data_IF_586994252581
#
_entry.id   IF_586994252581
#
_cell.length_a   1.000
_cell.length_b   1.000
_cell.length_c   1.000
_cell.angle_alpha   90.00
_cell.angle_beta   90.00
_cell.angle_gamma   90.00
#
_symmetry.space_group_name_H-M   'P 1'
#
loop_
_entity.id
_entity.type
_entity.pdbx_description
1 polymer ?
#
# COMPACT_ATOMS: atom_id res chain seq x y z
N UNK A 1 2.72 3.98 16.57
CA UNK A 1 1.57 4.23 15.18
C UNK A 1 1.50 5.17 14.55
N UNK A 2 2.11 6.45 14.30
CA UNK A 2 2.26 7.42 13.72
C UNK A 2 3.58 7.56 12.81
N UNK A 3 4.52 6.80 13.27
CA UNK A 3 5.99 7.39 12.71
C UNK A 3 5.76 6.57 11.14
N UNK A 4 5.40 5.57 11.21
CA UNK A 4 5.76 4.98 9.49
C UNK A 4 4.77 5.88 8.47
N UNK A 5 3.65 6.99 8.99
CA UNK A 5 2.83 8.05 8.41
C UNK A 5 3.92 9.26 8.00
N UNK A 6 4.52 9.73 8.86
CA UNK A 6 5.46 10.63 8.89
C UNK A 6 7.02 10.08 7.87
N UNK A 7 7.33 9.27 7.84
CA UNK A 7 8.18 8.66 6.82
C UNK A 7 7.81 8.91 5.55
N UNK A 8 6.63 7.95 5.45
CA UNK A 8 6.24 8.07 3.94
C UNK A 8 5.30 9.55 3.40
N UNK A 9 5.04 9.70 4.26
CA UNK A 9 4.51 11.73 3.54
C UNK A 9 6.26 12.10 3.30
N UNK A 10 7.34 12.25 4.09
CA UNK A 10 8.88 12.82 3.98
C UNK A 10 8.62 12.36 2.48
N UNK A 11 9.01 10.59 1.84
CA UNK A 11 9.39 10.43 0.97
C UNK A 11 8.99 10.77 -0.12
N UNK A 12 7.21 10.79 -0.32
CA UNK A 12 6.20 11.45 -0.83
C UNK A 12 6.81 12.74 -1.31
N UNK A 13 6.87 13.67 -0.33
CA UNK A 13 7.08 14.90 -0.20
C UNK A 13 8.31 15.57 -1.12
N UNK A 14 9.50 14.28 -1.46
CA UNK A 14 10.53 14.40 -2.08
C UNK A 14 10.37 14.96 -3.50
N UNK A 15 10.62 16.33 -3.86
CA UNK A 15 10.05 16.90 -5.53
C UNK A 15 11.58 15.98 -5.98
N UNK A 16 10.72 15.52 -7.17
CA UNK A 16 11.68 14.82 -8.57
C UNK A 16 11.33 13.57 -8.83
N UNK A 17 11.11 12.45 -7.38
CA UNK A 17 11.11 11.37 -7.22
C UNK A 17 9.96 10.81 -8.28
N UNK A 18 9.96 9.77 -8.78
CA UNK A 18 8.98 8.90 -9.50
C UNK A 18 8.52 8.13 -8.27
N UNK A 19 7.15 8.40 -7.60
CA UNK A 19 6.65 7.67 -6.58
C UNK A 19 5.51 6.88 -6.83
N UNK A 20 4.94 6.84 -8.32
CA UNK A 20 3.65 6.26 -8.22
C UNK A 20 3.54 4.76 -8.46
N UNK A 21 5.12 3.92 -8.32
CA UNK A 21 5.20 2.54 -7.93
C UNK A 21 5.21 2.30 -6.85
N UNK A 22 5.54 3.25 -6.24
CA UNK A 22 5.64 3.39 -4.70
C UNK A 22 4.12 3.34 -3.62
N UNK A 23 3.27 3.88 -4.48
CA UNK A 23 2.07 4.45 -3.46
C UNK A 23 1.42 3.28 -2.83
N UNK A 24 1.05 2.22 -3.47
CA UNK A 24 1.00 0.64 -3.34
C UNK A 24 1.35 0.11 -2.10
N UNK A 25 2.60 0.52 -2.39
CA UNK A 25 3.50 -0.12 -1.46
C UNK A 25 3.41 0.46 0.06
N UNK A 26 2.91 1.76 -0.19
CA UNK A 26 3.00 2.55 0.86
C UNK A 26 1.12 2.38 1.70
N UNK A 27 0.71 1.95 0.76
CA UNK A 27 -0.88 2.07 2.02
C UNK A 27 -0.17 0.46 2.46
N UNK A 28 -0.28 -0.66 1.59
CA UNK A 28 0.52 -1.77 2.35
C UNK A 28 0.79 -1.59 3.65
N UNK A 29 2.18 -0.97 3.72
CA UNK A 29 2.77 -0.79 5.15
C UNK A 29 1.91 -0.10 6.09
N UNK A 30 1.21 1.10 5.44
CA UNK A 30 0.25 1.73 6.80
C UNK A 30 -1.17 0.79 6.97
N UNK A 31 -1.24 0.11 6.43
CA UNK A 31 -2.72 -0.94 6.89
C UNK A 31 -2.10 -1.84 7.65
N UNK A 32 -1.30 -2.48 6.81
CA UNK A 32 0.05 -3.70 8.27
C UNK A 32 -0.45 -3.34 9.48
N UNK A 33 0.74 -1.27 9.24
CA UNK A 33 0.97 -1.67 10.62
C UNK A 33 -0.36 -0.87 11.68
N UNK A 34 -1.40 -0.25 10.60
CA UNK A 34 -2.13 -0.45 11.79
C UNK A 34 -2.94 -1.72 11.96
N UNK A 35 -2.82 -2.72 11.41
CA UNK A 35 -3.56 -3.89 11.36
C UNK A 35 -3.03 -4.20 12.76
N UNK A 36 -1.58 -4.15 12.59
CA UNK A 36 -0.54 -4.95 13.88
C UNK A 36 -1.03 -4.33 15.21
N UNK A 37 -1.12 -2.48 15.37
CA UNK A 37 -1.45 -1.97 16.15
C UNK A 37 -3.14 -2.58 16.72
N UNK A 38 -4.03 -2.79 15.64
CA UNK A 38 -5.40 -3.11 16.49
C UNK A 38 -5.07 -4.62 17.63
N UNK A 39 -4.21 -5.65 16.44
CA UNK A 39 -4.62 -6.81 17.00
C UNK A 39 -3.31 -6.88 17.81
N UNK A 40 -2.39 -6.16 17.87
CA UNK A 40 -0.98 -6.49 19.54
C UNK A 40 -1.69 -6.49 20.58
N UNK A 41 -2.10 -7.19 21.25
CA UNK A 41 -2.60 -7.07 22.77
C UNK A 41 -1.27 -6.96 23.64
N UNK A 42 0.19 -7.01 23.35
CA UNK A 42 1.33 -7.07 23.91
C UNK A 42 1.87 -5.44 24.11
N UNK A 43 1.63 -4.66 23.17
CA UNK A 43 1.91 -3.28 22.72
C UNK A 43 0.86 -2.36 23.94
N UNK A 44 0.36 -3.15 24.95
CA UNK A 44 -0.53 -2.05 25.88
C UNK A 44 -1.03 -1.11 25.12
N UNK A 45 -1.63 -0.86 23.74
CA UNK A 45 -2.42 0.32 23.48
C UNK A 45 -3.98 0.74 23.86
N UNK A 46 -4.21 1.64 24.60
CA UNK A 46 -5.54 2.06 24.63
C UNK A 46 -6.73 1.69 23.81
N UNK A 47 -8.07 1.07 24.42
CA UNK A 47 -8.90 0.60 23.31
C UNK A 47 -9.66 1.81 22.10
N UNK A 48 -8.95 2.87 23.15
CA UNK A 48 -9.39 4.83 22.05
C UNK A 48 -8.31 4.27 20.78
N UNK A 49 -7.23 4.23 20.83
CA UNK A 49 -5.78 3.95 20.05
C UNK A 49 -6.28 3.18 18.87
N UNK A 50 -7.03 1.72 19.59
CA UNK A 50 -7.30 0.56 18.79
C UNK A 50 -8.25 1.17 17.66
N UNK A 51 -9.15 1.70 18.41
CA UNK A 51 -10.59 2.35 17.56
C UNK A 51 -10.12 3.35 16.92
N UNK A 52 -9.35 4.22 16.78
CA UNK A 52 -8.94 5.22 16.09
C UNK A 52 -7.90 4.32 14.56
N UNK A 53 -7.08 3.31 15.49
CA UNK A 53 -6.65 2.52 14.25
C UNK A 53 -7.53 1.47 13.69
N UNK A 54 -8.68 1.56 13.82
CA UNK A 54 -9.77 0.49 12.66
C UNK A 54 -10.31 1.45 12.31
N UNK A 55 -10.81 2.87 12.01
CA UNK A 55 -10.70 4.00 11.47
C UNK A 55 -9.87 4.22 10.16
N UNK A 56 -8.68 4.41 10.71
CA UNK A 56 -7.41 4.70 9.48
C UNK A 56 -7.70 3.26 8.38
N UNK A 57 -7.77 2.31 9.34
CA UNK A 57 -7.62 0.60 8.43
C UNK A 57 -8.49 1.30 7.25
N UNK A 58 -9.92 1.24 7.98
CA UNK A 58 -11.43 1.55 6.89
C UNK A 58 -10.95 2.63 5.67
N UNK A 59 -10.16 3.96 6.14
CA UNK A 59 -9.83 5.02 5.54
C UNK A 59 -9.04 4.32 3.67
N UNK A 60 -7.89 3.88 4.61
CA UNK A 60 -6.33 3.23 3.67
C UNK A 60 -7.17 2.03 3.11
N UNK A 61 -8.01 1.33 3.19
CA UNK A 61 -9.01 0.57 2.40
C UNK A 61 -9.74 0.91 1.14
N UNK A 62 -10.51 1.93 1.53
CA UNK A 62 -10.99 3.13 0.57
C UNK A 62 -9.75 3.37 -0.76
N UNK A 63 -8.69 4.05 -0.07
CA UNK A 63 -7.88 5.03 -1.22
C UNK A 63 -7.23 3.75 -1.85
N UNK A 64 -6.89 2.25 -1.49
CA UNK A 64 -6.79 1.34 -2.00
C UNK A 64 -7.28 1.39 -2.76
N UNK A 65 -8.85 0.67 -2.73
CA UNK A 65 -9.78 0.71 -3.61
C UNK A 65 -9.65 1.46 -4.63
N UNK A 66 -9.42 2.78 -4.78
CA UNK A 66 -9.60 3.85 -6.09
C UNK A 66 -8.37 4.05 -6.48
N UNK A 67 -6.93 3.38 -5.90
CA UNK A 67 -5.85 3.62 -6.41
C UNK A 67 -5.68 2.11 -7.47
N UNK A 68 -6.70 0.96 -7.00
CA UNK A 68 -6.68 -0.05 -7.90
C UNK A 68 -7.89 0.05 -8.73
N UNK A 69 -8.72 0.92 -9.27
CA UNK A 69 -9.51 1.54 -10.21
C UNK A 69 -9.38 1.89 -11.37
N UNK A 70 -7.63 2.54 -11.27
CA UNK A 70 -6.83 3.34 -12.14
C UNK A 70 -5.74 2.42 -12.92
N UNK A 71 -5.35 1.78 -14.02
CA UNK A 71 -4.28 0.97 -14.23
C UNK A 71 -3.18 1.24 -13.78
N UNK A 72 -3.06 2.63 -14.31
CA UNK A 72 -1.55 3.84 -14.14
C UNK A 72 -1.47 3.23 -12.90
N UNK A 73 -1.33 2.92 -11.61
CA UNK A 73 -0.73 2.58 -10.19
C UNK A 73 0.03 0.93 -10.40
N UNK A 74 -0.93 0.41 -11.77
CA UNK A 74 -0.18 -0.81 -11.80
C UNK A 74 0.31 -1.53 -12.51
N UNK A 75 0.46 -0.48 -14.02
CA UNK A 75 1.58 -0.65 -14.83
C UNK A 75 2.82 -0.05 -14.38
N UNK A 76 2.40 1.02 -13.28
CA UNK A 76 4.09 1.97 -12.58
C UNK A 76 4.70 0.61 -12.01
N UNK A 77 4.09 -0.31 -11.18
CA UNK A 77 4.67 -0.91 -10.57
C UNK A 77 5.41 -1.95 -10.97
N UNK A 78 4.56 -2.75 -12.49
CA UNK A 78 5.34 -3.48 -13.05
C UNK A 78 6.29 -3.30 -13.74
N UNK A 79 6.36 -1.77 -14.31
CA UNK A 79 7.23 -1.19 -14.94
C UNK A 79 8.70 -0.86 -13.91
N UNK A 80 8.71 -0.94 -12.28
CA UNK A 80 9.52 -0.83 -11.50
C UNK A 80 10.32 -1.61 -11.38
N UNK A 81 12.13 -2.08 -11.83
CA UNK A 81 13.05 -2.89 -12.24
C UNK A 81 12.88 -3.35 -10.41
N UNK A 82 13.07 -3.15 -9.76
CA UNK A 82 13.07 -3.63 -8.05
C UNK A 82 11.51 -4.47 -7.66
N UNK A 83 10.67 -4.04 -8.41
CA UNK A 83 9.42 -4.86 -7.88
C UNK A 83 8.78 -5.85 -8.83
N UNK A 84 8.86 -5.48 -10.34
CA UNK A 84 8.51 -6.46 -11.26
C UNK A 84 6.82 -7.52 -10.94
N UNK A 85 7.38 -8.28 -10.95
CA UNK A 85 6.24 -10.07 -10.48
C UNK A 85 6.65 -10.28 -8.65
N UNK A 86 7.87 -9.80 -8.39
CA UNK A 86 8.19 -10.55 -7.40
C UNK A 86 7.61 -9.70 -6.12
N UNK A 87 7.71 -8.03 -6.57
CA UNK A 87 6.44 -7.51 -5.18
C UNK A 87 5.19 -8.42 -5.27
N UNK A 88 4.40 -8.77 -5.94
CA UNK A 88 3.14 -9.57 -6.05
C UNK A 88 2.97 -10.69 -5.55
N UNK A 89 4.27 -11.45 -5.54
CA UNK A 89 4.63 -12.82 -5.37
C UNK A 89 4.63 -12.36 -4.00
N UNK A 90 5.21 -11.72 -3.08
CA UNK A 90 5.75 -11.17 -1.61
C UNK A 90 4.65 -10.84 -1.43
N UNK A 91 3.47 -9.68 -1.91
CA UNK A 91 2.08 -9.38 -1.06
C UNK A 91 1.19 -10.62 -1.18
N UNK A 92 1.44 -11.81 -1.84
CA UNK A 92 0.74 -12.37 -1.87
C UNK A 92 -0.66 -12.55 -3.00
N UNK A 93 -0.40 -11.51 -3.23
CA UNK A 93 -1.54 -11.12 -4.81
C UNK A 93 -2.38 -12.42 -5.45
N UNK A 94 -3.67 -12.41 -5.23
CA UNK A 94 -4.38 -13.27 -6.53
C UNK A 94 -3.47 -13.27 -7.63
N UNK A 95 -3.09 -14.45 -8.56
CA UNK A 95 -3.07 -14.28 -9.78
C UNK A 95 -3.67 -13.79 -10.71
N UNK A 96 -5.13 -13.49 -10.66
CA UNK A 96 -5.63 -13.01 -11.74
C UNK A 96 -5.64 -11.74 -11.76
N UNK A 97 -4.71 -10.92 -10.43
CA UNK A 97 -4.59 -9.29 -10.31
C UNK A 97 -3.12 -9.35 -10.91
N UNK A 98 -2.67 -10.03 -10.79
CA UNK A 98 -0.79 -9.82 -11.87
C UNK A 98 -1.15 -10.39 -13.43
N UNK A 99 -1.78 -11.23 -13.86
CA UNK A 99 -2.25 -11.28 -15.00
C UNK A 99 -2.71 -10.00 -15.77
N UNK A 100 -3.53 -9.74 -15.06
CA UNK A 100 -4.32 -8.21 -15.24
C UNK A 100 -3.51 -7.33 -15.86
N UNK A 101 -2.66 -6.85 -14.23
CA UNK A 101 -1.32 -5.98 -14.07
C UNK A 101 -0.43 -6.19 -15.69
N UNK A 102 0.10 -7.09 -16.23
CA UNK A 102 0.95 -7.42 -17.09
C UNK A 102 0.39 -7.01 -18.44
N UNK A 103 -0.98 -7.77 -18.69
CA UNK A 103 -1.84 -7.68 -19.96
C UNK A 103 -2.02 -5.76 -19.99
N UNK A 104 -2.26 -5.47 -18.99
CA UNK A 104 -2.63 -3.45 -19.03
C UNK A 104 -1.64 -3.22 -19.60
N UNK A 105 -0.62 -3.65 -18.65
CA UNK A 105 1.09 -2.76 -19.78
C UNK A 105 1.40 -3.37 -20.34
N UNK A 106 0.88 -4.44 -21.16
CA UNK A 106 1.37 -5.05 -22.64
C UNK A 106 0.43 -4.18 -23.84
N UNK A 107 -1.16 -3.17 -23.58
CA UNK A 107 -1.93 -3.05 -23.92
C UNK A 107 -1.70 -1.72 -24.09
N UNK A 108 -0.79 -0.69 -23.26
CA UNK A 108 -0.71 0.42 -23.36
C UNK A 108 0.63 0.65 -24.03
#
# INVERSE_FOLDING_TARGET
VLQPFYKITLQVSTPGAARISDIVVFINQITGHLSLAISDQRDGYPPALRNACRGGLQLTNKYYTLTNCSPLYRVAMVLHPLFEDKYFKLAKWKPKWINKAIRLTREM
#
